data_IF_908846551982
#
_entry.id   IF_908846551982
#
_cell.length_a   1.000
_cell.length_b   1.000
_cell.length_c   1.000
_cell.angle_alpha   90.00
_cell.angle_beta   90.00
_cell.angle_gamma   90.00
#
_symmetry.space_group_name_H-M   'P 1'
#
loop_
_entity.id
_entity.type
_entity.pdbx_description
1 polymer ?
#
# COMPACT_ATOMS: atom_id res chain seq x y z
N UNK A 1 4.41 -1.30 13.71
CA UNK A 1 3.72 -0.72 12.36
C UNK A 1 4.46 -1.99 11.45
N UNK A 2 4.08 -2.94 10.59
CA UNK A 2 4.29 -3.46 9.34
C UNK A 2 3.88 -3.44 7.98
N UNK A 3 4.83 -3.21 6.73
CA UNK A 3 3.96 -2.82 5.69
C UNK A 3 4.68 -3.47 4.37
N UNK A 4 3.51 -4.38 3.84
CA UNK A 4 3.76 -5.29 2.70
C UNK A 4 2.87 -4.77 1.51
N UNK A 5 3.99 -5.38 0.33
CA UNK A 5 3.57 -4.65 -0.78
C UNK A 5 2.86 -6.41 -1.78
N UNK A 6 1.67 -6.23 -2.29
CA UNK A 6 1.49 -7.79 -3.21
C UNK A 6 0.65 -6.93 -4.62
N UNK A 7 0.97 -7.85 -5.17
CA UNK A 7 0.08 -7.84 -6.34
C UNK A 7 -1.12 -8.82 -6.17
N UNK A 8 -2.12 -8.35 -6.36
CA UNK A 8 -3.36 -8.98 -6.23
C UNK A 8 -4.56 -9.53 -7.32
N UNK A 9 -4.10 -8.26 -8.75
CA UNK A 9 -4.48 -8.90 -9.81
C UNK A 9 -3.30 -8.34 -10.51
N UNK A 10 -3.54 -8.20 -12.01
CA UNK A 10 -2.41 -7.81 -12.80
C UNK A 10 -2.60 -6.49 -12.68
N UNK A 11 -1.62 -6.25 -12.71
CA UNK A 11 -0.83 -4.55 -12.30
C UNK A 11 -1.66 -3.53 -11.12
N UNK A 12 -2.25 -4.69 -10.46
CA UNK A 12 -3.26 -3.77 -9.56
C UNK A 12 -2.42 -4.12 -7.73
N UNK A 13 -1.64 -3.47 -7.43
CA UNK A 13 -1.13 -4.03 -5.83
C UNK A 13 -1.79 -3.53 -4.52
N UNK A 14 -1.73 -4.08 -3.69
CA UNK A 14 -2.08 -3.87 -2.45
C UNK A 14 -0.91 -3.25 -1.40
N UNK A 15 -0.58 -2.18 -0.93
CA UNK A 15 0.13 -1.78 0.06
C UNK A 15 -0.58 -1.90 1.34
N UNK A 16 0.13 -3.05 1.85
CA UNK A 16 -1.12 -3.34 3.41
C UNK A 16 0.09 -2.85 4.54
N UNK A 17 -0.90 -2.09 5.73
CA UNK A 17 0.00 -1.63 6.74
C UNK A 17 -0.65 -1.75 8.16
N UNK A 18 0.24 -2.99 8.90
CA UNK A 18 -0.50 -3.72 9.83
C UNK A 18 -0.36 -2.74 10.98
N UNK A 19 -1.38 -2.17 11.91
CA UNK A 19 -1.05 -1.86 13.20
C UNK A 19 -1.71 -2.64 13.94
N UNK A 20 -1.22 -2.95 15.16
CA UNK A 20 -1.57 -4.28 16.45
C UNK A 20 -1.99 -2.88 17.56
N UNK A 21 -2.10 -2.03 17.68
CA UNK A 21 -2.35 -0.97 18.59
C UNK A 21 -3.92 -0.62 18.28
N UNK A 22 -4.52 -0.96 17.10
CA UNK A 22 -5.86 -0.66 16.85
C UNK A 22 -6.50 -1.78 17.04
N UNK A 23 -7.78 -1.44 17.88
CA UNK A 23 -8.81 -2.87 18.41
C UNK A 23 -8.37 -3.92 19.04
N UNK A 24 -8.94 -4.86 19.29
CA UNK A 24 -8.98 -5.76 20.10
C UNK A 24 -7.62 -6.78 19.43
N UNK A 25 -7.25 -6.47 18.15
CA UNK A 25 -6.83 -7.73 17.46
C UNK A 25 -5.88 -7.22 16.14
N UNK A 26 -5.75 -5.71 16.05
CA UNK A 26 -4.99 -4.74 15.36
C UNK A 26 -6.10 -4.79 14.38
N UNK A 27 -5.60 -3.73 13.09
CA UNK A 27 -6.23 -3.37 11.82
C UNK A 27 -5.34 -3.17 11.11
N UNK A 28 -5.83 -3.15 9.48
CA UNK A 28 -5.21 -2.89 8.48
C UNK A 28 -5.33 -1.93 7.21
N UNK A 29 -4.41 -1.02 7.43
CA UNK A 29 -4.51 0.21 6.30
C UNK A 29 -3.80 -0.45 5.23
N UNK A 30 -4.94 0.01 3.81
CA UNK A 30 -5.05 -0.86 2.72
C UNK A 30 -5.18 0.34 1.71
N UNK A 31 -3.28 0.79 1.12
CA UNK A 31 -3.70 1.52 -0.28
C UNK A 31 -3.70 0.73 -1.26
N UNK A 32 -3.76 1.14 -2.74
CA UNK A 32 -4.34 0.37 -3.48
C UNK A 32 -3.10 1.47 -4.84
N UNK A 33 -2.01 0.52 -5.15
CA UNK A 33 -1.88 1.07 -7.02
C UNK A 33 -2.33 0.51 -7.78
N UNK A 34 -2.95 1.20 -8.91
CA UNK A 34 -3.39 0.62 -10.24
C UNK A 34 -2.30 1.11 -11.05
N UNK A 35 -1.45 0.65 -11.92
CA UNK A 35 -0.58 0.49 -13.21
C UNK A 35 -1.18 0.55 -14.04
N UNK A 36 -1.47 1.76 -14.68
CA UNK A 36 -1.83 1.84 -16.10
C UNK A 36 -1.24 3.19 -16.89
N UNK A 37 -1.10 3.58 -18.19
CA UNK A 37 -0.91 4.77 -18.79
C UNK A 37 -1.03 5.85 -18.12
N UNK A 38 -2.28 6.28 -17.05
CA UNK A 38 -2.69 6.68 -16.22
C UNK A 38 -2.48 6.14 -15.02
N UNK A 39 -1.69 6.12 -14.32
CA UNK A 39 -1.63 5.49 -12.81
C UNK A 39 -2.56 6.13 -11.71
N UNK A 40 -3.15 5.60 -10.75
CA UNK A 40 -4.22 5.51 -10.13
C UNK A 40 -3.47 4.87 -8.71
N UNK A 41 -3.17 6.11 -7.36
CA UNK A 41 -3.03 5.84 -6.02
C UNK A 41 -4.29 5.75 -5.15
N UNK A 42 -5.06 4.64 -4.83
CA UNK A 42 -6.18 4.86 -4.23
C UNK A 42 -5.28 4.81 -3.29
N UNK A 43 -5.32 5.59 -2.28
CA UNK A 43 -5.60 6.75 -0.99
C UNK A 43 -3.92 6.34 -0.07
N UNK A 44 -3.59 7.84 0.23
CA UNK A 44 -2.52 7.85 0.86
C UNK A 44 -2.64 7.71 2.70
N UNK A 45 -3.83 7.27 3.31
CA UNK A 45 -4.48 7.30 4.68
C UNK A 45 -3.57 8.33 5.30
N UNK A 46 -3.81 8.63 6.55
CA UNK A 46 -3.20 9.27 7.21
C UNK A 46 -2.24 10.13 7.47
N UNK A 47 -2.31 10.97 8.07
CA UNK A 47 -0.66 12.01 7.47
C UNK A 47 0.70 10.96 8.23
N UNK A 48 0.60 10.68 9.00
CA UNK A 48 1.65 9.67 9.69
C UNK A 48 1.87 8.55 9.17
N UNK A 49 1.26 7.75 8.15
CA UNK A 49 1.38 7.08 7.65
C UNK A 49 2.17 7.22 5.55
N UNK A 50 1.93 8.14 5.62
CA UNK A 50 2.68 8.87 4.74
C UNK A 50 4.28 7.82 4.10
N UNK A 51 5.02 8.14 5.30
CA UNK A 51 6.18 7.01 4.81
C UNK A 51 6.09 5.40 4.56
N UNK A 52 5.16 4.90 5.26
CA UNK A 52 4.74 3.57 5.00
C UNK A 52 4.56 3.56 3.62
N UNK A 53 3.15 4.26 3.07
CA UNK A 53 3.03 4.20 2.08
C UNK A 53 3.64 4.41 0.46
N UNK A 54 4.83 5.80 0.99
CA UNK A 54 5.62 5.48 0.05
C UNK A 54 6.52 4.45 -0.46
N UNK A 55 7.27 4.10 0.86
CA UNK A 55 8.23 2.77 0.57
C UNK A 55 7.22 2.14 -0.22
N UNK A 56 6.10 1.64 0.43
CA UNK A 56 5.61 0.59 -0.41
C UNK A 56 5.18 0.64 -1.87
N UNK A 57 5.05 2.06 -2.24
CA UNK A 57 4.55 2.55 -3.51
C UNK A 57 6.00 2.51 -4.20
N UNK A 58 7.15 2.64 -3.90
CA UNK A 58 8.53 2.43 -4.68
C UNK A 58 8.46 0.83 -5.02
N UNK A 59 7.97 -0.25 -3.67
CA UNK A 59 8.10 -1.41 -4.31
C UNK A 59 7.44 -2.07 -4.89
N UNK A 60 5.89 -0.91 -5.55
CA UNK A 60 4.90 -1.70 -6.52
C UNK A 60 5.55 -0.86 -7.74
N UNK A 61 5.77 0.15 -7.73
CA UNK A 61 6.49 0.86 -8.86
C UNK A 61 7.67 0.63 -9.89
N UNK A 62 8.23 -0.74 -9.31
CA UNK A 62 8.89 -0.75 -10.56
C UNK A 62 8.58 -1.99 -11.46
N UNK A 63 9.32 -1.35 -12.90
CA UNK A 63 8.42 -1.83 -14.05
C UNK A 63 8.47 -4.01 -13.91
N UNK A 64 8.06 -3.90 -14.42
CA UNK A 64 8.02 -5.68 -14.71
C UNK A 64 8.87 -5.85 -15.51
N UNK A 65 9.57 -6.72 -15.10
CA UNK A 65 11.15 -7.11 -16.28
C UNK A 65 10.64 -7.95 -17.43
#
# INVERSE_FOLDING_TARGET
MDTTTHEIASDIFRISTFVPEIGPTGFTFNQFLIRADEPLLFHTGPRAMLPAAYDGLLAAAAPAA
#
